data_IF_880207040530
#
_entry.id   IF_880207040530
#
_cell.length_a   1.000
_cell.length_b   1.000
_cell.length_c   1.000
_cell.angle_alpha   90.00
_cell.angle_beta   90.00
_cell.angle_gamma   90.00
#
_symmetry.space_group_name_H-M   'P 1'
#
loop_
_entity.id
_entity.type
_entity.pdbx_description
1 polymer ?
#
# COMPACT_ATOMS: atom_id res chain seq x y z
N UNK A 1 -7.38 -65.63 -28.93
CA UNK A 1 -6.73 -64.34 -29.30
C UNK A 1 -7.04 -63.18 -28.14
N UNK A 2 -6.36 -63.26 -27.00
CA UNK A 2 -6.36 -62.35 -25.87
C UNK A 2 -6.01 -60.45 -26.49
N UNK A 3 -6.60 -60.50 -26.64
CA UNK A 3 -6.47 -58.68 -26.46
C UNK A 3 -5.92 -58.00 -25.43
N UNK A 4 -4.53 -57.56 -25.23
CA UNK A 4 -4.06 -57.19 -23.51
C UNK A 4 -4.54 -55.85 -23.60
N UNK A 5 -5.11 -55.68 -22.70
CA UNK A 5 -5.24 -53.97 -21.94
C UNK A 5 -4.06 -53.49 -21.68
N UNK A 6 -3.44 -52.13 -22.68
CA UNK A 6 -2.25 -51.76 -22.32
C UNK A 6 -2.64 -50.54 -21.38
N UNK A 7 -2.14 -50.62 -20.21
CA UNK A 7 -2.08 -49.41 -18.95
C UNK A 7 -1.42 -48.45 -19.28
N UNK A 8 -1.72 -47.08 -19.30
CA UNK A 8 -1.08 -46.29 -19.31
C UNK A 8 -0.71 -45.55 -18.30
N UNK A 9 0.09 -45.80 -17.83
CA UNK A 9 1.23 -45.38 -16.67
C UNK A 9 1.32 -44.15 -17.10
N UNK A 10 0.45 -43.28 -16.47
CA UNK A 10 1.07 -42.32 -16.39
C UNK A 10 1.98 -41.67 -14.97
N UNK A 11 3.12 -41.21 -15.60
CA UNK A 11 4.06 -40.94 -15.10
C UNK A 11 3.76 -39.21 -14.37
N UNK A 12 3.95 -39.33 -13.08
CA UNK A 12 3.66 -38.00 -12.16
C UNK A 12 5.12 -38.38 -11.86
N UNK A 13 5.69 -36.94 -12.94
CA UNK A 13 6.58 -36.06 -12.14
C UNK A 13 5.95 -35.37 -11.36
N UNK A 14 6.77 -35.52 -10.22
CA UNK A 14 6.69 -34.79 -9.32
C UNK A 14 7.65 -33.81 -9.61
N UNK A 15 7.45 -32.39 -9.96
CA UNK A 15 8.28 -31.20 -9.80
C UNK A 15 8.12 -31.26 -8.59
N UNK A 16 9.39 -31.28 -8.45
CA UNK A 16 9.82 -31.12 -6.72
C UNK A 16 11.00 -29.94 -7.47
N UNK A 17 9.90 -28.31 -7.68
CA UNK A 17 10.70 -27.14 -7.43
C UNK A 17 11.15 -27.37 -6.05
N UNK A 18 13.24 -27.45 -6.01
CA UNK A 18 13.33 -27.36 -5.09
C UNK A 18 13.13 -25.80 -4.74
N UNK A 19 13.38 -25.70 -3.51
CA UNK A 19 13.32 -23.86 -3.08
C UNK A 19 13.91 -23.38 -3.50
N UNK A 20 13.46 -22.13 -4.64
CA UNK A 20 14.00 -21.31 -4.48
C UNK A 20 14.38 -20.73 -3.38
N UNK A 21 15.04 -20.41 -3.17
CA UNK A 21 15.73 -19.49 -1.83
C UNK A 21 14.59 -18.11 -2.07
N UNK A 22 13.89 -17.80 -1.62
CA UNK A 22 12.81 -16.78 -0.98
C UNK A 22 13.76 -15.83 -1.39
N UNK A 23 14.25 -15.13 -3.05
CA UNK A 23 15.34 -14.13 -2.89
C UNK A 23 14.77 -13.22 -2.49
N UNK A 24 15.00 -13.12 -0.87
CA UNK A 24 14.64 -11.87 0.24
C UNK A 24 13.55 -10.56 -0.31
N UNK A 25 12.98 -10.84 -0.79
CA UNK A 25 11.87 -10.18 -1.30
C UNK A 25 11.70 -8.41 -0.86
N UNK A 26 12.66 -7.78 -1.33
CA UNK A 26 12.47 -6.23 -0.84
C UNK A 26 11.47 -5.68 -1.26
N UNK A 27 11.04 -4.78 -0.43
CA UNK A 27 9.94 -3.61 -0.96
C UNK A 27 9.63 -3.36 -1.95
N UNK A 28 10.87 -3.57 -2.87
CA UNK A 28 11.07 -2.53 -4.57
C UNK A 28 10.32 -3.82 -5.35
N UNK A 29 10.90 -5.00 -4.61
CA UNK A 29 10.32 -6.22 -5.55
C UNK A 29 8.79 -6.16 -5.51
N UNK A 30 8.14 -6.33 -4.39
CA UNK A 30 7.06 -6.36 -4.13
C UNK A 30 6.33 -5.24 -5.03
N UNK A 31 6.69 -4.07 -4.75
CA UNK A 31 6.21 -2.81 -5.09
C UNK A 31 5.67 -3.01 -7.03
N UNK A 32 7.09 -3.27 -7.27
CA UNK A 32 7.32 -3.78 -8.79
C UNK A 32 6.43 -5.00 -9.68
N UNK A 33 5.95 -6.12 -8.39
CA UNK A 33 5.71 -7.44 -8.86
C UNK A 33 3.82 -7.04 -8.76
N UNK A 34 3.86 -6.15 -7.83
CA UNK A 34 2.35 -5.85 -7.17
C UNK A 34 1.92 -4.67 -8.66
N UNK A 35 2.85 -4.03 -9.77
CA UNK A 35 3.13 -3.33 -10.39
C UNK A 35 1.96 -1.53 -9.63
N UNK A 36 2.34 -1.19 -8.68
CA UNK A 36 2.40 0.01 -7.77
C UNK A 36 3.40 0.97 -7.54
N UNK A 37 4.30 0.64 -8.44
CA UNK A 37 5.49 1.86 -8.44
C UNK A 37 4.88 2.75 -8.73
N UNK A 38 3.65 3.55 -9.25
CA UNK A 38 2.92 4.97 -9.42
C UNK A 38 2.76 5.65 -8.79
N UNK A 39 2.68 5.21 -7.65
CA UNK A 39 2.70 5.75 -5.93
C UNK A 39 4.21 6.84 -5.78
N UNK A 40 5.18 6.67 -6.09
CA UNK A 40 6.58 7.08 -6.23
C UNK A 40 6.26 8.83 -6.98
N UNK A 41 6.69 9.67 -6.13
CA UNK A 41 6.67 10.90 -6.12
C UNK A 41 6.21 11.60 -4.48
N UNK A 42 5.83 13.17 -5.22
CA UNK A 42 5.34 14.23 -4.77
C UNK A 42 3.77 14.30 -5.33
N UNK A 43 3.21 14.38 -4.93
CA UNK A 43 1.75 14.49 -5.32
C UNK A 43 0.83 15.87 -4.20
N UNK A 44 0.16 16.91 -4.99
CA UNK A 44 -0.13 17.98 -4.29
C UNK A 44 -1.81 17.84 -4.73
N UNK A 45 -2.85 18.80 -3.61
CA UNK A 45 -3.81 18.72 -3.99
C UNK A 45 -4.03 19.95 -3.24
N UNK A 46 -5.23 20.89 -3.82
CA UNK A 46 -5.90 22.14 -2.91
C UNK A 46 -7.11 22.06 -2.53
N UNK A 47 -7.50 22.08 -1.28
CA UNK A 47 -9.16 21.87 -0.86
C UNK A 47 -10.25 22.89 -1.53
N UNK A 48 -11.16 22.87 -1.79
CA UNK A 48 -11.87 24.09 -1.77
C UNK A 48 -12.02 25.20 -1.25
N UNK A 49 -11.68 25.31 0.42
CA UNK A 49 -10.93 26.37 1.07
C UNK A 49 -9.68 26.63 0.93
N UNK A 50 -9.27 26.41 -0.21
CA UNK A 50 -7.87 27.24 -0.87
C UNK A 50 -6.72 26.10 0.34
N UNK A 51 -6.71 24.87 0.94
CA UNK A 51 -5.94 24.64 2.06
C UNK A 51 -4.88 23.44 1.00
N UNK A 52 -3.72 23.88 1.07
CA UNK A 52 -2.96 22.57 0.25
C UNK A 52 -2.75 21.30 0.53
N UNK A 53 -3.16 20.36 0.51
CA UNK A 53 -2.11 19.24 0.86
C UNK A 53 -1.25 18.45 -0.08
N UNK A 54 -0.02 17.95 1.12
CA UNK A 54 1.12 17.20 0.02
C UNK A 54 1.48 15.94 0.45
N UNK A 55 1.18 14.88 -0.50
CA UNK A 55 1.93 13.84 0.06
C UNK A 55 2.82 13.57 -1.20
N UNK A 56 3.62 12.50 -0.40
CA UNK A 56 5.40 11.81 -0.71
C UNK A 56 5.81 10.51 -0.40
N UNK A 57 6.38 10.33 -1.51
CA UNK A 57 6.65 8.92 -1.08
C UNK A 57 8.02 8.65 -1.93
N UNK A 58 9.17 8.06 -0.91
CA UNK A 58 10.43 8.03 -1.38
C UNK A 58 11.12 7.36 -1.35
N UNK A 59 11.90 6.27 -2.41
CA UNK A 59 12.58 5.60 -1.82
C UNK A 59 13.66 5.83 -1.13
N UNK A 60 14.12 4.75 0.15
CA UNK A 60 15.00 5.13 0.67
C UNK A 60 15.87 3.72 1.46
N UNK A 61 16.76 3.76 1.94
CA UNK A 61 17.48 2.45 2.24
C UNK A 61 17.74 1.23 0.83
N UNK A 62 18.10 1.57 -0.39
CA UNK A 62 18.30 0.91 -1.62
C UNK A 62 17.23 -0.12 -1.86
N UNK A 63 15.96 0.40 -1.44
CA UNK A 63 14.78 0.07 -2.04
C UNK A 63 13.70 -1.09 -1.05
N UNK A 64 14.62 -0.87 0.02
CA UNK A 64 13.97 -1.85 1.08
C UNK A 64 12.95 -0.55 1.82
N UNK A 65 13.06 0.96 1.66
CA UNK A 65 12.01 1.88 2.23
C UNK A 65 11.54 2.67 1.55
N UNK A 66 10.29 2.93 1.84
CA UNK A 66 9.73 4.17 1.38
C UNK A 66 9.59 5.29 2.52
N UNK A 67 10.04 6.05 2.54
CA UNK A 67 9.94 7.33 3.38
C UNK A 67 8.49 8.07 2.40
N UNK A 68 7.31 8.03 3.49
CA UNK A 68 6.44 8.27 3.05
C UNK A 68 5.96 9.95 4.11
N UNK A 69 5.36 11.03 3.36
CA UNK A 69 5.09 12.42 4.00
C UNK A 69 4.03 12.69 3.76
N UNK A 70 3.46 13.33 5.02
CA UNK A 70 2.20 13.96 4.69
C UNK A 70 1.74 15.75 5.07
N UNK A 71 1.75 16.55 4.85
CA UNK A 71 1.74 18.21 4.90
C UNK A 71 0.33 18.10 4.74
N UNK A 72 -0.35 19.15 5.69
CA UNK A 72 -1.77 19.87 4.97
C UNK A 72 -1.91 20.92 6.43
N UNK A 73 -1.64 21.87 5.92
CA UNK A 73 -1.20 23.26 6.78
C UNK A 73 -0.91 22.92 8.04
N UNK A 74 -0.99 23.19 8.91
CA UNK A 74 0.16 22.91 10.16
C UNK A 74 0.27 21.45 11.09
N UNK A 75 -0.59 21.02 10.12
CA UNK A 75 -0.30 19.34 9.92
C UNK A 75 0.80 18.42 9.20
N UNK A 76 1.39 17.83 9.82
CA UNK A 76 2.57 17.24 8.93
C UNK A 76 2.86 15.53 9.59
N UNK A 77 2.92 14.66 8.73
CA UNK A 77 3.34 14.20 9.74
C UNK A 77 4.95 12.84 8.46
N UNK A 78 5.53 11.90 8.89
CA UNK A 78 6.42 11.47 8.38
C UNK A 78 7.08 9.70 8.58
N UNK A 79 6.39 8.97 7.77
CA UNK A 79 6.65 7.17 8.26
C UNK A 79 7.51 6.65 7.38
N UNK A 80 7.78 5.53 7.53
CA UNK A 80 8.88 4.78 7.20
C UNK A 80 7.41 3.77 6.81
N UNK A 81 7.65 3.07 5.18
CA UNK A 81 6.67 1.80 4.63
C UNK A 81 8.27 1.25 4.57
N UNK A 82 7.96 -0.16 4.82
CA UNK A 82 8.95 -0.91 4.76
C UNK A 82 8.60 -2.68 4.85
N UNK A 83 8.75 -3.46 4.29
CA UNK A 83 8.81 -4.89 3.96
C UNK A 83 9.02 -5.89 4.95
N UNK A 84 8.22 -6.08 6.09
CA UNK A 84 8.23 -6.98 7.78
C UNK A 84 8.51 -8.80 6.93
N UNK A 85 9.57 -8.95 6.85
CA UNK A 85 10.04 -10.36 6.42
C UNK A 85 9.69 -11.60 7.51
N UNK A 86 9.69 -11.14 8.33
CA UNK A 86 8.86 -11.54 9.88
C UNK A 86 7.19 -12.23 10.02
N UNK A 87 6.46 -11.08 9.53
CA UNK A 87 4.63 -10.98 9.20
C UNK A 87 5.07 -10.87 7.93
N UNK A 88 5.50 -11.59 6.89
CA UNK A 88 5.37 -11.01 5.64
C UNK A 88 4.63 -10.10 5.22
N UNK A 89 4.52 -9.41 5.38
CA UNK A 89 4.04 -8.10 5.32
C UNK A 89 4.38 -6.61 5.30
N UNK A 90 3.69 -5.74 4.18
CA UNK A 90 4.29 -3.99 4.07
C UNK A 90 3.41 -3.48 5.27
N UNK A 91 4.81 -2.67 5.77
CA UNK A 91 4.23 -1.97 7.37
C UNK A 91 4.80 -0.84 7.17
N UNK A 92 4.34 0.15 7.70
CA UNK A 92 4.44 1.64 8.10
C UNK A 92 4.74 1.97 9.39
N UNK A 93 5.46 2.28 10.00
CA UNK A 93 5.42 3.38 11.45
C UNK A 93 5.74 5.04 11.07
N UNK A 94 4.59 5.58 11.23
CA UNK A 94 4.72 7.38 11.28
C UNK A 94 4.53 7.37 12.68
N UNK A 95 5.31 8.96 12.48
CA UNK A 95 5.36 10.41 13.93
C UNK A 95 4.49 11.65 12.94
N UNK A 96 3.32 12.13 13.95
CA UNK A 96 3.06 13.22 13.02
C UNK A 96 3.58 14.26 14.28
N UNK A 97 3.25 15.37 14.00
CA UNK A 97 3.61 16.90 13.66
C UNK A 97 3.37 17.14 15.36
N UNK A 98 2.62 16.33 16.57
CA UNK A 98 1.60 16.27 17.33
C UNK A 98 2.90 15.14 18.04
N UNK A 99 3.64 14.48 17.66
CA UNK A 99 4.56 13.47 18.74
C UNK A 99 3.77 12.26 18.19
N UNK A 100 2.44 12.05 18.01
CA UNK A 100 1.35 11.09 17.93
C UNK A 100 1.98 9.81 16.46
N UNK A 101 2.61 8.37 17.18
CA UNK A 101 2.80 7.03 16.22
C UNK A 101 1.48 7.02 15.77
N UNK A 102 1.59 6.52 14.62
CA UNK A 102 0.57 5.55 13.65
C UNK A 102 0.96 4.50 13.08
N UNK A 103 0.39 3.28 12.79
CA UNK A 103 1.13 2.04 12.88
C UNK A 103 0.11 1.76 11.33
N UNK A 104 0.90 1.31 10.44
CA UNK A 104 0.14 0.91 8.75
C UNK A 104 0.29 -0.09 8.96
N UNK A 105 -1.12 -1.26 7.89
CA UNK A 105 -0.21 -2.05 7.17
C UNK A 105 -0.96 -1.78 5.61
N UNK A 106 0.19 -2.33 4.84
CA UNK A 106 -0.21 -1.75 3.32
C UNK A 106 -0.26 -3.26 2.73
N UNK A 107 -1.52 -3.12 2.19
CA UNK A 107 -1.71 -4.34 0.66
C UNK A 107 -1.66 -3.54 -0.36
N UNK A 108 -2.07 -4.32 -1.66
CA UNK A 108 -2.42 -3.99 -2.41
C UNK A 108 -3.25 -5.09 -3.34
N UNK A 109 -4.20 -5.00 -4.07
CA UNK A 109 -5.53 -5.38 -5.30
C UNK A 109 -5.77 -4.60 -6.14
N UNK A 110 -5.80 -5.73 -7.31
CA UNK A 110 -6.31 -5.30 -8.75
C UNK A 110 -5.45 -3.76 -8.81
N UNK A 111 -4.40 -3.47 -8.59
CA UNK A 111 -3.32 -2.33 -9.08
C UNK A 111 -3.30 -1.10 -7.99
N UNK A 112 -4.52 -1.05 -7.32
CA UNK A 112 -4.60 -0.26 -6.10
C UNK A 112 -3.68 -0.75 -4.48
N UNK A 113 -3.43 0.33 -4.12
CA UNK A 113 -2.73 0.55 -2.45
C UNK A 113 -4.15 0.28 -1.62
N UNK A 114 -4.29 -0.24 -0.96
CA UNK A 114 -4.58 -0.23 0.49
C UNK A 114 -3.73 0.03 1.78
N UNK A 115 -4.13 1.20 2.27
CA UNK A 115 -3.39 1.92 3.69
C UNK A 115 -4.54 1.26 4.77
N UNK A 116 -4.27 0.19 5.61
CA UNK A 116 -5.25 -0.28 7.09
C UNK A 116 -4.42 0.73 7.91
N UNK A 117 -5.01 1.59 8.68
CA UNK A 117 -4.62 2.41 9.85
C UNK A 117 -5.37 2.86 10.69
N UNK A 118 -5.51 3.40 11.90
CA UNK A 118 -6.35 4.05 12.72
C UNK A 118 -6.28 5.79 12.62
N UNK A 119 -7.36 6.73 12.66
CA UNK A 119 -7.52 7.79 12.23
C UNK A 119 -8.24 8.62 14.03
N UNK A 120 -7.62 9.09 14.41
CA UNK A 120 -8.03 9.85 15.69
C UNK A 120 -8.87 11.23 14.87
N UNK A 121 -10.08 11.83 16.05
CA UNK A 121 -10.85 12.97 15.69
C UNK A 121 -10.20 13.96 17.14
N UNK A 122 -10.78 15.22 16.79
CA UNK A 122 -10.31 16.07 17.83
C UNK A 122 -10.54 15.72 19.22
N UNK A 123 -11.30 14.69 19.63
CA UNK A 123 -11.51 14.05 21.20
C UNK A 123 -11.02 13.31 21.11
N UNK A 124 -10.29 12.46 20.45
CA UNK A 124 -8.99 11.51 20.92
C UNK A 124 -9.82 10.27 20.30
N UNK A 125 -10.28 10.19 20.33
CA UNK A 125 -11.57 9.03 19.37
C UNK A 125 -10.72 8.47 18.23
N UNK A 126 -10.76 7.03 18.42
CA UNK A 126 -9.60 6.22 17.22
C UNK A 126 -11.15 5.35 16.76
N UNK A 127 -10.52 5.60 15.17
CA UNK A 127 -11.41 4.80 14.25
C UNK A 127 -10.59 4.15 13.11
N UNK A 128 -10.86 2.70 12.82
CA UNK A 128 -10.52 2.45 12.03
C UNK A 128 -10.61 2.70 10.57
N UNK A 129 -9.50 3.08 9.72
CA UNK A 129 -9.72 3.41 8.70
C UNK A 129 -8.72 2.58 7.36
N UNK A 130 -9.78 2.60 6.39
CA UNK A 130 -8.81 1.54 5.00
C UNK A 130 -8.73 3.29 3.87
N UNK A 131 -7.31 3.57 3.52
CA UNK A 131 -7.23 4.88 2.62
C UNK A 131 -6.63 3.81 1.82
N UNK A 132 -7.12 4.27 0.20
CA UNK A 132 -7.23 3.27 -1.01
C UNK A 132 -6.40 4.86 -1.92
N UNK A 133 -5.50 4.37 -2.37
CA UNK A 133 -4.87 4.84 -3.29
C UNK A 133 -4.75 4.09 -4.67
N UNK A 134 -4.99 5.14 -5.86
CA UNK A 134 -5.49 4.63 -7.31
C UNK A 134 -4.60 5.21 -7.92
N UNK A 135 -4.59 4.85 -9.20
CA UNK A 135 -3.74 5.41 -10.10
C UNK A 135 -5.17 6.00 -11.20
N UNK A 136 -5.43 7.08 -11.81
CA UNK A 136 -6.32 7.60 -12.38
C UNK A 136 -5.23 8.19 -13.99
N UNK A 137 -4.12 8.40 -13.76
CA UNK A 137 -3.58 8.35 -14.98
C UNK A 137 -1.78 9.06 -14.53
N UNK A 138 -1.13 9.12 -15.53
CA UNK A 138 0.44 9.03 -15.45
C UNK A 138 0.72 10.05 -14.54
N UNK A 139 -0.06 11.20 -14.19
CA UNK A 139 -0.03 12.65 -13.80
C UNK A 139 -1.03 12.81 -12.64
N UNK A 140 -1.69 11.83 -12.10
CA UNK A 140 -3.09 11.84 -11.04
C UNK A 140 -3.37 10.71 -10.46
N UNK A 141 -3.18 10.87 -9.03
CA UNK A 141 -3.51 9.61 -8.24
C UNK A 141 -5.06 10.14 -7.68
N UNK A 142 -5.78 8.81 -7.45
CA UNK A 142 -7.18 9.45 -6.22
C UNK A 142 -6.69 8.69 -5.33
N UNK A 143 -7.16 9.38 -3.78
CA UNK A 143 -7.14 8.89 -2.33
C UNK A 143 -8.41 8.89 -2.49
N UNK A 144 -8.81 7.89 -1.59
CA UNK A 144 -10.17 7.83 -1.00
C UNK A 144 -10.19 7.16 0.91
N UNK A 145 -10.86 7.04 1.56
CA UNK A 145 -10.43 7.49 2.77
C UNK A 145 -12.10 6.55 3.27
N UNK A 146 -11.71 4.89 3.73
CA UNK A 146 -13.34 4.42 3.93
C UNK A 146 -12.94 4.45 5.75
N UNK A 147 -14.02 3.95 6.38
CA UNK A 147 -14.22 3.71 7.35
C UNK A 147 -14.54 2.43 7.50
N UNK A 148 -13.90 1.82 8.71
CA UNK A 148 -13.70 -0.04 8.92
C UNK A 148 -14.61 -0.04 9.99
N UNK A 149 -15.91 -0.68 9.47
CA UNK A 149 -16.82 -1.15 10.99
C UNK A 149 -17.14 -2.68 10.86
N UNK A 150 -16.84 -3.62 12.46
CA UNK A 150 -16.55 -4.59 12.21
C UNK A 150 -15.19 -5.57 11.67
N UNK A 151 -14.53 -4.78 11.22
CA UNK A 151 -13.06 -5.23 10.59
C UNK A 151 -13.62 -5.09 8.40
N UNK A 152 -14.82 -4.87 8.33
CA UNK A 152 -15.39 -4.32 7.09
C UNK A 152 -15.16 -3.39 6.65
N UNK A 153 -14.37 -2.58 5.43
CA UNK A 153 -14.25 -1.51 4.75
C UNK A 153 -15.42 -1.04 4.06
N UNK A 154 -16.33 -0.12 4.35
CA UNK A 154 -17.47 0.55 4.05
C UNK A 154 -17.20 0.63 2.50
N UNK A 155 -18.47 0.82 1.51
CA UNK A 155 -18.23 0.42 -0.10
C UNK A 155 -18.04 1.83 -0.10
N UNK A 156 -19.02 3.09 0.76
CA UNK A 156 -18.71 4.10 0.85
C UNK A 156 -17.34 5.01 0.83
N UNK A 157 -16.69 6.08 0.48
CA UNK A 157 -15.86 6.41 1.46
C UNK A 157 -16.23 7.48 1.95
N UNK A 158 -15.48 7.90 3.18
CA UNK A 158 -16.00 9.43 3.61
C UNK A 158 -15.41 10.91 2.87
N UNK A 159 -14.34 10.28 1.94
CA UNK A 159 -13.78 11.75 1.34
C UNK A 159 -13.19 10.80 0.29
N UNK A 160 -12.85 11.67 -0.29
CA UNK A 160 -12.26 11.02 -2.05
C UNK A 160 -11.61 12.33 -2.74
N UNK A 161 -10.59 12.37 -3.09
CA UNK A 161 -9.71 13.49 -3.77
C UNK A 161 -8.59 13.06 -5.13
N UNK A 162 -8.37 13.64 -5.93
CA UNK A 162 -7.22 13.69 -6.61
C UNK A 162 -6.53 14.94 -6.11
N UNK A 163 -5.01 13.91 -6.32
CA UNK A 163 -3.97 14.61 -6.30
C UNK A 163 -3.17 14.85 -7.79
N UNK A 164 -2.66 15.90 -8.30
CA UNK A 164 -1.44 16.13 -9.27
C UNK A 164 -0.09 15.83 -8.78
N UNK A 165 0.81 15.27 -9.37
CA UNK A 165 1.76 14.97 -9.77
C UNK A 165 2.97 16.54 -9.53
N UNK A 166 3.63 16.28 -8.44
CA UNK A 166 4.21 17.75 -8.68
C UNK A 166 5.93 17.57 -9.59
N UNK A 167 5.76 18.58 -10.27
CA UNK A 167 6.96 18.57 -11.48
C UNK A 167 8.56 18.81 -10.40
N UNK A 168 9.07 17.90 -10.71
CA UNK A 168 10.54 18.70 -10.10
C UNK A 168 10.61 19.68 -11.04
#
# INVERSE_FOLDING_TARGET
MTRGTKGLVILTVLLTLGGAAAAQEGLKDIVEEQGVGWIEGQWKTTTDEGQDIVLSFKWAAKGHTIVHGFEMGERSSQGLIYFDATEEQVKEFGVDSQGKVTKTTWTSEYGKIKAQTQMSDEYGDTTDVVIVYSKVNATTIGVAVHGVEYGVMSDSPWFEIDFNKVKK
#
